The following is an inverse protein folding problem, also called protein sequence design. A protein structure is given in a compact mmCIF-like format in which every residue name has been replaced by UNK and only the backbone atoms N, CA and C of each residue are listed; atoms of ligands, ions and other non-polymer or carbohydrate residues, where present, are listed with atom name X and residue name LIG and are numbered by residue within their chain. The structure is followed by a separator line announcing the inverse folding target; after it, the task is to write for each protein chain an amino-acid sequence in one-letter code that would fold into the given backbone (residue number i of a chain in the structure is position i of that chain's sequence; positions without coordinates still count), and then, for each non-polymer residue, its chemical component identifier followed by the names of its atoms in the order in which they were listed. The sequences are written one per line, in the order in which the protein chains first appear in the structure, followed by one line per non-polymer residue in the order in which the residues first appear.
data_IF_418678814560
#
_entry.id   IF_418678814560
#
_cell.length_a   1.000
_cell.length_b   1.000
_cell.length_c   1.000
_cell.angle_alpha   90.00
_cell.angle_beta   90.00
_cell.angle_gamma   90.00
#
_symmetry.space_group_name_H-M   'P 1'
#
loop_
_entity.id
_entity.type
_entity.pdbx_description
1 polymer ?
#
# COMPACT_ATOMS: atom_id res chain seq x y z
N UNK A 1 31.72 17.75 12.59
CA UNK A 1 30.58 17.43 13.50
C UNK A 1 29.03 17.79 12.86
N UNK A 2 28.89 18.59 12.00
CA UNK A 2 27.92 19.37 11.84
C UNK A 2 26.94 18.03 10.66
N UNK A 3 28.21 17.02 9.81
CA UNK A 3 27.29 15.92 9.24
C UNK A 3 26.16 15.25 10.20
N UNK A 4 26.93 14.86 11.24
CA UNK A 4 26.09 14.27 12.35
C UNK A 4 24.75 15.00 12.75
N UNK A 5 24.69 16.03 13.13
CA UNK A 5 23.62 16.74 13.48
C UNK A 5 22.62 16.59 12.45
N UNK A 6 23.14 17.43 11.14
CA UNK A 6 22.63 17.24 9.89
C UNK A 6 21.81 15.78 10.14
N UNK A 7 21.94 14.81 9.76
CA UNK A 7 22.08 13.20 10.19
C UNK A 7 20.81 13.02 11.01
N UNK A 8 20.98 13.93 12.07
CA UNK A 8 19.98 13.04 13.27
C UNK A 8 18.56 14.28 13.18
N UNK A 9 19.04 15.60 12.46
CA UNK A 9 17.77 15.98 11.98
C UNK A 9 17.12 15.47 11.27
N UNK A 10 17.41 15.32 10.12
CA UNK A 10 16.73 14.75 9.12
C UNK A 10 16.03 13.37 8.91
N UNK A 11 16.56 12.33 9.83
CA UNK A 11 15.95 11.06 10.35
C UNK A 11 15.19 11.77 11.53
N UNK A 12 14.86 12.28 12.37
CA UNK A 12 13.69 12.83 13.13
C UNK A 12 13.00 13.62 12.10
N UNK A 13 12.88 14.60 11.30
CA UNK A 13 12.11 14.60 10.23
C UNK A 13 11.24 13.81 9.74
N UNK A 14 12.11 12.79 8.90
CA UNK A 14 11.40 12.10 8.48
C UNK A 14 10.75 10.91 9.09
N UNK A 15 11.27 10.42 10.34
CA UNK A 15 10.52 9.47 11.20
C UNK A 15 9.06 10.36 11.54
N UNK A 16 8.98 11.98 11.99
CA UNK A 16 7.65 12.38 12.25
C UNK A 16 6.76 12.63 11.02
N UNK A 17 7.45 12.75 9.97
CA UNK A 17 6.43 13.08 8.76
C UNK A 17 5.62 11.61 8.11
N UNK A 18 6.48 10.52 8.59
CA UNK A 18 6.37 9.11 8.42
C UNK A 18 5.10 8.69 9.14
N UNK A 19 5.26 8.89 10.59
CA UNK A 19 4.66 8.21 11.32
C UNK A 19 3.30 9.63 11.17
N UNK A 20 3.19 10.20 11.43
CA UNK A 20 2.17 11.52 10.48
C UNK A 20 1.20 11.08 9.34
N UNK A 21 1.99 10.37 8.42
CA UNK A 21 1.42 9.94 6.64
C UNK A 21 1.23 8.41 6.95
N UNK A 22 1.62 7.95 7.66
CA UNK A 22 1.60 6.16 8.13
C UNK A 22 0.62 5.81 9.23
N UNK A 23 0.10 6.98 9.82
CA UNK A 23 -0.92 5.96 10.66
C UNK A 23 -1.77 5.00 10.66
N UNK A 24 -1.96 4.28 9.19
CA UNK A 24 -2.67 3.77 8.20
C UNK A 24 -2.21 2.44 8.43
N UNK A 25 -1.08 2.34 9.23
CA UNK A 25 0.04 0.50 8.74
C UNK A 25 -0.81 -0.31 9.65
N UNK A 26 -1.82 -0.75 9.79
CA UNK A 26 -2.64 -2.33 10.36
C UNK A 26 -3.21 -2.88 9.10
N UNK A 27 -2.92 -2.34 7.95
CA UNK A 27 -3.79 -3.23 6.44
C UNK A 27 -3.24 -3.26 5.06
N UNK A 28 -1.89 -3.07 4.87
CA UNK A 28 -1.07 -3.40 4.26
C UNK A 28 -1.03 -1.78 3.88
N UNK A 29 0.08 -1.69 3.35
CA UNK A 29 0.97 -0.67 2.63
C UNK A 29 0.43 0.05 1.26
N UNK A 30 -0.34 0.98 0.92
CA UNK A 30 -0.62 1.02 -0.61
C UNK A 30 0.73 1.45 -1.39
N UNK A 31 0.51 1.24 -2.81
CA UNK A 31 1.57 1.77 -3.63
C UNK A 31 2.19 3.39 -3.57
N UNK A 32 0.70 4.01 -3.33
CA UNK A 32 1.12 5.41 -3.20
C UNK A 32 1.85 5.64 -1.74
N UNK A 33 1.84 4.75 -0.66
CA UNK A 33 2.95 5.02 0.36
C UNK A 33 4.30 4.53 0.34
N UNK A 34 4.15 3.56 -1.09
CA UNK A 34 6.06 3.06 -1.48
C UNK A 34 6.26 4.43 -2.28
N UNK A 35 5.79 5.06 -2.88
CA UNK A 35 6.25 6.12 -3.75
C UNK A 35 6.90 7.46 -2.80
N UNK A 36 5.75 7.47 -1.46
CA UNK A 36 6.54 8.49 -0.55
C UNK A 36 7.46 8.50 -0.10
N UNK A 37 7.55 6.98 0.68
CA UNK A 37 8.45 6.71 1.08
C UNK A 37 10.12 6.88 0.13
N UNK A 38 9.31 6.43 -1.12
CA UNK A 38 10.87 6.60 -2.24
C UNK A 38 11.50 8.22 -2.34
N UNK A 39 10.10 8.84 -2.13
CA UNK A 39 10.98 10.48 -2.29
C UNK A 39 11.38 10.46 -1.07
N UNK A 40 10.66 10.53 0.13
CA UNK A 40 11.77 10.73 1.28
C UNK A 40 13.15 10.29 1.77
N UNK A 41 13.64 8.77 1.18
CA UNK A 41 15.10 8.88 1.11
C UNK A 41 15.20 9.78 -0.01
N UNK A 42 14.91 10.13 -1.44
CA UNK A 42 15.51 10.40 -2.24
C UNK A 42 16.14 11.74 -1.92
N UNK A 43 14.98 12.90 -1.08
CA UNK A 43 15.03 14.09 -0.74
C UNK A 43 15.85 14.34 1.00
N UNK A 44 15.82 12.91 1.64
CA UNK A 44 16.61 13.06 3.09
C UNK A 44 18.07 13.36 2.84
N UNK A 45 19.05 12.59 1.90
CA UNK A 45 19.89 12.03 2.20
C UNK A 45 20.60 13.11 1.35
N UNK A 46 20.27 13.79 0.40
CA UNK A 46 21.52 15.26 -0.14
C UNK A 46 21.93 16.61 0.97
N UNK A 47 20.86 16.92 1.33
CA UNK A 47 21.47 18.12 2.70
C UNK A 47 22.14 17.49 3.83
N UNK A 48 22.08 16.17 4.08
CA UNK A 48 23.20 15.18 5.10
C UNK A 48 24.58 15.12 4.62
N UNK A 49 24.66 15.05 3.42
CA UNK A 49 25.97 14.80 3.13
C UNK A 49 26.78 16.21 2.75
N UNK A 50 26.23 17.15 2.80
CA UNK A 50 26.88 18.58 2.84
C UNK A 50 26.84 19.05 1.18
N UNK A 51 26.04 18.52 0.50
CA UNK A 51 25.96 19.23 -0.98
C UNK A 51 24.93 20.27 -1.27
N UNK A 52 25.59 21.46 -0.59
CA UNK A 52 24.68 23.03 -1.00
C UNK A 52 23.43 22.91 -1.11
N UNK A 53 22.82 21.69 -0.59
CA UNK A 53 21.51 21.77 -0.58
C UNK A 53 20.59 22.50 0.81
N UNK A 54 20.21 23.54 0.94
CA UNK A 54 19.25 23.98 2.10
C UNK A 54 18.86 22.87 2.79
N UNK A 55 18.99 22.26 4.00
CA UNK A 55 17.70 22.02 5.23
C UNK A 55 16.69 22.46 4.81
N UNK A 56 16.34 23.65 5.19
CA UNK A 56 15.17 24.28 5.34
C UNK A 56 14.61 23.85 4.20
N UNK A 57 15.07 23.87 2.65
CA UNK A 57 14.72 23.51 1.68
C UNK A 57 14.06 22.06 1.39
N UNK A 58 15.02 21.20 2.29
CA UNK A 58 14.68 19.90 1.62
C UNK A 58 13.51 19.58 2.68
N UNK A 59 13.39 20.22 3.95
CA UNK A 59 12.27 19.92 4.91
C UNK A 59 10.81 20.40 4.34
N UNK A 60 11.16 21.45 3.77
CA UNK A 60 10.10 21.99 3.30
C UNK A 60 9.45 20.63 1.85
N UNK A 61 9.93 20.49 0.81
CA UNK A 61 10.13 19.56 0.29
C UNK A 61 9.33 18.51 0.68
N UNK A 62 9.79 17.97 1.84
CA UNK A 62 9.21 16.87 2.55
C UNK A 62 7.89 17.11 3.47
N UNK A 63 8.01 18.31 3.90
CA UNK A 63 6.23 18.93 4.54
C UNK A 63 5.50 18.47 3.23
N UNK A 64 5.92 19.30 2.07
CA UNK A 64 5.03 19.57 0.70
C UNK A 64 4.43 18.18 0.33
N UNK A 65 5.34 16.75 -0.04
CA UNK A 65 5.37 15.69 -0.25
C UNK A 65 4.43 15.14 0.43
N UNK A 66 4.53 15.20 1.97
CA UNK A 66 3.83 14.72 3.13
C UNK A 66 2.40 15.24 3.33
N UNK A 67 2.44 16.93 2.90
CA UNK A 67 0.85 17.21 2.94
C UNK A 67 -0.02 16.76 1.42
N UNK A 68 0.96 16.72 0.54
CA UNK A 68 0.16 16.09 -0.85
C UNK A 68 -0.31 14.90 -0.60
N UNK A 69 0.26 13.93 -0.20
CA UNK A 69 -0.21 12.31 0.47
C UNK A 69 -1.47 12.77 1.29
N UNK A 70 -1.29 13.30 2.46
CA UNK A 70 -2.77 13.35 2.83
C UNK A 70 -3.47 14.17 2.31
N UNK A 71 -3.13 15.17 1.72
CA UNK A 71 -4.77 15.97 0.55
C UNK A 71 -4.99 15.11 -0.01
N UNK A 72 -4.79 14.10 -0.81
CA UNK A 72 -4.81 13.21 -1.80
C UNK A 72 -5.29 11.81 -1.33
N UNK A 73 -5.08 11.42 0.24
CA UNK A 73 -5.73 10.75 1.10
C UNK A 73 -6.95 11.33 1.51
N UNK A 74 -7.05 12.40 2.09
CA UNK A 74 -8.45 12.82 2.30
C UNK A 74 -9.26 13.29 0.84
N UNK A 75 -8.68 13.29 -0.04
CA UNK A 75 -9.59 13.61 -1.43
C UNK A 75 -10.42 12.30 -1.92
N UNK A 76 -9.60 11.52 -1.61
CA UNK A 76 -9.87 9.82 -2.09
C UNK A 76 -11.45 9.40 -0.53
N UNK A 77 -11.59 9.99 0.03
CA UNK A 77 -12.51 9.81 0.44
C UNK A 77 -13.50 10.38 0.45
N UNK A 78 -13.71 11.63 -0.09
CA UNK A 78 -14.62 12.68 -0.61
C UNK A 78 -14.99 11.93 -2.00
N UNK A 79 -14.40 11.72 -2.69
CA UNK A 79 -14.10 11.38 -4.25
C UNK A 79 -13.43 10.17 -4.39
N UNK A 80 -14.49 8.95 -4.37
CA UNK A 80 -13.99 7.86 -4.75
C UNK A 80 -13.40 7.10 -5.74
N UNK A 81 -13.67 7.81 -6.86
CA UNK A 81 -12.93 7.85 -8.42
C UNK A 81 -11.37 8.06 -8.48
N UNK A 82 -11.29 9.28 -7.35
CA UNK A 82 -9.12 9.14 -7.22
C UNK A 82 -8.70 7.55 -6.72
N UNK A 83 -9.54 7.18 -6.01
CA UNK A 83 -9.20 5.96 -5.47
C UNK A 83 -9.26 5.03 -6.49
N UNK A 84 -10.02 5.12 -7.10
CA UNK A 84 -10.01 4.27 -8.27
C UNK A 84 -8.88 4.34 -9.30
N UNK A 85 -8.78 5.69 -9.32
CA UNK A 85 -7.63 5.42 -10.74
C UNK A 85 -6.31 5.64 -9.72
N UNK A 86 -5.88 5.92 -8.00
CA UNK A 86 -4.95 6.02 -8.07
C UNK A 86 -4.37 4.78 -6.93
N UNK A 87 -5.56 3.90 -6.93
CA UNK A 87 -5.36 2.53 -6.16
C UNK A 87 -5.90 1.12 -6.78
N UNK A 88 -6.68 1.95 -7.95
CA UNK A 88 -7.69 0.34 -8.50
C UNK A 88 -9.18 0.44 -7.59
N UNK A 89 -9.51 -0.41 -8.03
CA UNK A 89 -10.93 -0.94 -7.36
C UNK A 89 -10.36 -2.53 -6.89
N UNK A 90 -11.64 -2.90 -5.54
CA UNK A 90 -10.63 -4.43 -5.15
C UNK A 90 -12.18 -5.12 -6.61
N UNK A 91 -12.05 -6.48 -7.11
CA UNK A 91 -12.12 -7.35 -8.24
C UNK A 91 -12.63 -8.84 -7.46
N UNK A 92 -13.29 -9.39 -7.49
CA UNK A 92 -13.92 -10.17 -7.14
C UNK A 92 -13.72 -11.40 -8.37
N UNK A 93 -12.81 -12.28 -8.09
CA UNK A 93 -12.39 -13.25 -9.60
C UNK A 93 -12.96 -14.49 -9.59
N UNK A 94 -13.10 -14.92 -7.96
CA UNK A 94 -13.95 -16.33 -7.55
C UNK A 94 -14.92 -15.99 -6.70
N UNK A 95 -16.26 -16.67 -7.37
CA UNK A 95 -17.27 -16.32 -5.79
C UNK A 95 -18.14 -17.91 -6.63
N UNK A 96 -18.89 -18.63 -5.41
CA UNK A 96 -19.72 -19.52 -5.84
C UNK A 96 -19.22 -20.61 -6.68
N UNK A 97 -17.93 -21.02 -6.85
CA UNK A 97 -17.47 -22.28 -7.09
C UNK A 97 -17.24 -21.78 -8.74
N UNK A 98 -17.59 -20.25 -9.14
CA UNK A 98 -17.02 -19.61 -10.41
C UNK A 98 -15.64 -18.89 -10.76
N UNK A 99 -14.73 -18.59 -11.75
CA UNK A 99 -13.97 -18.14 -11.67
C UNK A 99 -14.54 -16.91 -12.97
N UNK A 100 -13.86 -15.99 -12.75
CA UNK A 100 -14.34 -14.60 -13.80
C UNK A 100 -13.27 -14.71 -14.22
N UNK A 101 -12.82 -15.37 -15.30
CA UNK A 101 -11.76 -15.50 -16.44
C UNK A 101 -11.39 -14.26 -17.23
N UNK A 102 -12.75 -13.29 -17.29
CA UNK A 102 -12.68 -11.63 -17.95
C UNK A 102 -11.79 -10.58 -17.01
N UNK A 103 -12.02 -10.68 -15.65
CA UNK A 103 -11.53 -10.02 -14.86
C UNK A 103 -10.00 -10.40 -13.64
N UNK A 104 -9.86 -11.84 -14.10
CA UNK A 104 -8.44 -11.96 -13.94
C UNK A 104 -7.19 -11.79 -15.21
N UNK A 105 -8.16 -11.63 -16.67
CA UNK A 105 -7.30 -11.75 -17.77
C UNK A 105 -6.82 -10.01 -17.80
N UNK A 106 -8.26 -9.41 -17.29
CA UNK A 106 -7.69 -8.04 -17.57
C UNK A 106 -7.16 -7.18 -16.43
N UNK A 107 -6.82 -8.00 -15.05
CA UNK A 107 -5.86 -8.07 -13.82
C UNK A 107 -4.28 -8.92 -14.14
N UNK A 108 -4.26 -9.28 -15.13
CA UNK A 108 -2.92 -10.59 -15.57
C UNK A 108 -2.41 -11.59 -14.18
N UNK A 109 -4.01 -11.64 -13.75
CA UNK A 109 -3.57 -13.05 -12.61
C UNK A 109 -3.68 -14.27 -12.80
N UNK A 110 -3.54 -15.25 -12.69
CA UNK A 110 -3.54 -16.87 -13.12
C UNK A 110 -4.35 -17.92 -11.95
N UNK A 111 -5.25 -18.76 -12.20
CA UNK A 111 -5.58 -19.35 -10.79
C UNK A 111 -4.79 -19.96 -10.00
N UNK A 112 -3.67 -20.00 -10.59
CA UNK A 112 -2.45 -20.08 -9.82
C UNK A 112 -1.69 -19.48 -8.69
N UNK A 113 -1.95 -18.26 -8.48
CA UNK A 113 -1.67 -17.03 -7.86
C UNK A 113 -2.70 -17.27 -6.73
N UNK A 114 -4.07 -17.37 -6.90
CA UNK A 114 -4.71 -17.77 -5.73
C UNK A 114 -4.66 -19.12 -5.16
N UNK A 115 -4.78 -19.91 -6.24
CA UNK A 115 -4.23 -21.19 -5.17
C UNK A 115 -2.93 -21.24 -4.44
N UNK A 116 -1.74 -20.51 -4.84
CA UNK A 116 -0.99 -20.17 -3.93
C UNK A 116 -1.20 -19.66 -2.96
N UNK A 117 -1.81 -18.50 -2.52
CA UNK A 117 -2.44 -17.86 -1.47
C UNK A 117 -3.27 -18.90 -0.45
N UNK A 118 -4.33 -19.33 -1.40
CA UNK A 118 -5.13 -20.95 -0.25
C UNK A 118 -3.32 -21.53 0.18
N UNK A 119 -2.66 -21.65 -0.11
CA UNK A 119 -1.78 -22.52 0.23
C UNK A 119 -1.43 -21.87 1.41
N UNK A 120 -0.70 -20.46 1.63
CA UNK A 120 -0.37 -19.88 2.63
C UNK A 120 -1.37 -19.58 3.89
N UNK A 121 -2.46 -19.86 3.35
CA UNK A 121 -3.78 -19.76 4.60
C UNK A 121 -4.12 -21.71 4.69
N UNK A 122 -3.50 -22.30 4.89
CA UNK A 122 -3.52 -23.81 4.70
C UNK A 122 -4.69 -24.16 4.25
N UNK A 123 -5.29 -23.40 2.93
CA UNK A 123 -6.70 -24.12 2.45
C UNK A 123 -6.02 -25.24 1.11
N UNK A 124 -6.48 -26.52 1.15
CA UNK A 124 -5.96 -27.19 -0.08
C UNK A 124 -7.08 -27.33 -0.79
N UNK A 125 -8.31 -27.63 -0.62
CA UNK A 125 -9.24 -27.58 -1.65
C UNK A 125 -9.99 -26.16 -2.13
N UNK A 126 -10.24 -26.32 -3.35
CA UNK A 126 -11.21 -24.81 -3.90
C UNK A 126 -12.94 -24.94 -3.38
N UNK A 127 -13.00 -25.82 -3.46
CA UNK A 127 -14.16 -25.82 -2.45
C UNK A 127 -14.55 -25.37 -1.47
N UNK A 128 -13.86 -25.22 -0.71
CA UNK A 128 -13.88 -24.60 0.32
C UNK A 128 -13.61 -23.10 0.77
N UNK A 129 -13.28 -22.55 0.00
CA UNK A 129 -13.23 -21.09 -0.84
C UNK A 129 -14.49 -20.50 -1.15
N UNK A 130 -15.04 -19.69 -0.34
CA UNK A 130 -16.01 -18.59 -0.98
C UNK A 130 -16.45 -17.77 -1.78
N UNK A 131 -14.83 -16.68 -2.08
CA UNK A 131 -14.61 -15.81 -2.91
C UNK A 131 -13.04 -16.11 -3.15
N UNK A 132 -12.95 -14.98 -3.53
CA UNK A 132 -11.38 -14.81 -4.18
C UNK A 132 -11.18 -13.31 -4.47
N UNK A 133 -10.79 -12.30 -3.75
CA UNK A 133 -10.94 -10.73 -4.22
C UNK A 133 -9.22 -10.30 -4.45
N UNK A 134 -9.06 -9.67 -5.63
CA UNK A 134 -7.82 -8.85 -5.58
C UNK A 134 -8.01 -7.75 -4.92
N UNK A 135 -7.22 -7.18 -4.12
CA UNK A 135 -7.17 -6.15 -3.40
C UNK A 135 -6.66 -4.91 -4.54
N UNK A 136 -6.77 -3.65 -3.69
CA UNK A 136 -6.56 -2.15 -4.17
C UNK A 136 -4.86 -2.31 -4.51
N UNK A 137 -3.68 -3.48 -3.49
CA UNK A 137 -2.72 -3.65 -3.51
C UNK A 137 -2.06 -4.52 -4.77
N UNK A 138 -3.05 -5.24 -5.29
CA UNK A 138 -2.62 -6.17 -5.80
C UNK A 138 -2.94 -7.47 -5.09
N UNK A 139 -2.31 -7.70 -4.12
CA UNK A 139 -2.53 -8.93 -3.31
C UNK A 139 -4.13 -9.50 -3.38
N UNK A 140 -4.16 -10.98 -3.21
CA UNK A 140 -5.16 -11.69 -3.05
C UNK A 140 -5.40 -12.41 -1.93
N UNK A 141 -6.38 -11.51 -1.73
CA UNK A 141 -7.51 -11.72 -0.53
C UNK A 141 -8.49 -13.52 -0.91
N UNK A 142 -8.25 -14.09 0.34
CA UNK A 142 -9.35 -15.72 -0.08
C UNK A 142 -9.68 -15.62 1.02
N UNK A 143 -10.86 -16.09 0.77
CA UNK A 143 -12.37 -15.99 1.81
C UNK A 143 -12.97 -17.25 2.18
N UNK A 144 -12.49 -18.11 3.17
CA UNK A 144 -13.17 -19.50 3.28
C UNK A 144 -14.43 -19.92 3.63
N UNK A 145 -14.79 -20.01 3.15
CA UNK A 145 -16.53 -20.89 3.51
C UNK A 145 -16.72 -21.27 4.91
N UNK A 146 -17.73 -20.68 5.70
CA UNK A 146 -18.20 -20.76 6.98
C UNK A 146 -18.32 -22.10 6.94
N UNK A 147 -16.98 -23.23 8.04
CA UNK A 147 -17.49 -24.28 8.16
C UNK A 147 -18.97 -23.90 9.41
N UNK A 148 -20.40 -24.13 9.00
CA UNK A 148 -21.04 -24.67 10.17
C UNK A 148 -20.75 -25.70 10.71
N UNK A 149 -20.36 -25.50 11.75
CA UNK A 149 -19.88 -26.54 12.90
C UNK A 149 -21.34 -26.79 13.15
N UNK A 150 -22.44 -27.48 13.10
CA UNK A 150 -23.33 -28.05 13.71
C UNK A 150 -22.82 -28.39 15.21
N UNK A 151 -23.69 -27.75 16.46
CA UNK A 151 -23.34 -27.86 17.67
C UNK A 151 -23.84 -29.55 18.41
#
# INVERSE_FOLDING_TARGET
MDIVFRAALMYLTVLILLRLTTQRIMRSATPLDMVVIFFFGGIAVPPILGDDRSITGAILALCTIAGLHTALSHLKRVWPVVGMVTEGNPVVIYANGTWDDEKMRRRRVDARDVMAEMRQQGITNLEDVQSAIIEHTGAITVVPKQRHTHP
#
